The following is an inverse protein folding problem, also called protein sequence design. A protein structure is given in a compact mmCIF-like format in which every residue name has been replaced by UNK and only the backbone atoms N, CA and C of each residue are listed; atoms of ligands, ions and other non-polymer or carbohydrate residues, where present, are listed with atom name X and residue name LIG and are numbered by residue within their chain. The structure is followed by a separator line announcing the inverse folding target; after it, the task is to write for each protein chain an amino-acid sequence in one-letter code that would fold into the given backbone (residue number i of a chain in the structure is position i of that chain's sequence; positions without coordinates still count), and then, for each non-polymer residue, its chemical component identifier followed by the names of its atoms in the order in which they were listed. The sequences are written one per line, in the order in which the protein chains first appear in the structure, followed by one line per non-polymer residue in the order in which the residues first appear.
data_IF_185643190608
#
_entry.id   IF_185643190608
#
_cell.length_a   1.000
_cell.length_b   1.000
_cell.length_c   1.000
_cell.angle_alpha   90.00
_cell.angle_beta   90.00
_cell.angle_gamma   90.00
#
_symmetry.space_group_name_H-M   'P 1'
#
loop_
_entity.id
_entity.type
_entity.pdbx_description
1 polymer ?
#
# COMPACT_ATOMS: atom_id res chain seq x y z
N UNK A 1 0.80 -8.13 1.65
CA UNK A 1 0.39 -7.83 0.18
C UNK A 1 -0.99 -8.16 0.72
N UNK A 2 -1.25 -6.56 0.31
CA UNK A 2 -3.09 -5.97 0.47
C UNK A 2 -3.31 -6.27 -1.21
N UNK A 3 -3.86 -7.59 -1.45
CA UNK A 3 -4.01 -8.36 -2.52
C UNK A 3 -5.07 -7.84 -4.02
N UNK A 4 -4.82 -6.44 -3.84
CA UNK A 4 -5.71 -5.74 -4.38
C UNK A 4 -7.41 -6.20 -4.54
N UNK A 5 -7.73 -6.49 -3.57
CA UNK A 5 -8.64 -7.77 -3.77
C UNK A 5 -10.24 -6.77 -3.42
N UNK A 6 -9.89 -5.79 -2.83
CA UNK A 6 -10.89 -5.14 -2.39
C UNK A 6 -11.27 -5.18 -1.02
N UNK A 7 -10.35 -6.01 -0.19
CA UNK A 7 -10.42 -5.81 0.91
C UNK A 7 -9.42 -4.84 2.05
N UNK A 8 -8.51 -4.59 0.93
CA UNK A 8 -7.52 -2.92 1.41
C UNK A 8 -8.55 -2.33 2.57
N UNK A 9 -9.57 -1.99 2.70
CA UNK A 9 -10.63 -0.64 3.23
C UNK A 9 -10.94 -1.59 4.41
N UNK A 10 -11.03 -3.00 4.44
CA UNK A 10 -12.15 -3.91 5.59
C UNK A 10 -10.99 -4.24 6.29
N UNK A 11 -9.68 -4.40 6.71
CA UNK A 11 -8.35 -4.59 7.05
C UNK A 11 -7.55 -4.01 7.75
N UNK A 12 -7.14 -3.13 8.78
CA UNK A 12 -6.08 -2.70 9.27
C UNK A 12 -4.73 -3.37 8.90
N UNK A 13 -4.00 -3.22 8.30
CA UNK A 13 -2.59 -3.82 7.96
C UNK A 13 -1.98 -3.32 9.14
N UNK A 14 -1.33 -4.39 10.49
CA UNK A 14 -0.45 -4.15 11.17
C UNK A 14 1.19 -4.09 11.10
N UNK A 15 1.94 -4.45 9.61
CA UNK A 15 2.66 -4.37 9.31
C UNK A 15 2.60 -4.10 7.71
N UNK A 16 3.52 -2.61 7.20
CA UNK A 16 3.21 -2.42 5.78
C UNK A 16 4.54 -2.85 5.52
N UNK A 17 4.90 -4.09 4.29
CA UNK A 17 6.29 -4.37 3.81
C UNK A 17 6.23 -3.99 2.42
N UNK A 18 7.09 -3.26 1.74
CA UNK A 18 7.13 -2.28 0.41
C UNK A 18 8.17 -3.36 0.21
N UNK A 19 7.96 -4.06 -0.51
CA UNK A 19 8.94 -5.33 -1.17
C UNK A 19 9.59 -4.67 -2.66
N UNK A 20 9.13 -3.61 -3.47
CA UNK A 20 9.32 -3.43 -5.25
C UNK A 20 9.71 -2.08 -5.08
N UNK A 21 9.86 -1.31 -6.36
CA UNK A 21 10.11 -0.23 -6.45
C UNK A 21 8.54 0.36 -7.10
N UNK A 22 7.99 1.36 -6.98
CA UNK A 22 8.42 2.46 -6.58
C UNK A 22 8.45 2.67 -4.85
N UNK A 23 9.68 2.85 -3.83
CA UNK A 23 9.55 3.54 -2.45
C UNK A 23 8.82 4.48 -2.29
N UNK A 24 8.17 5.00 -1.05
CA UNK A 24 7.47 5.87 0.12
C UNK A 24 8.40 7.08 -0.14
N UNK A 25 9.58 7.13 -0.63
CA UNK A 25 10.78 8.48 -0.45
C UNK A 25 10.69 9.17 -2.05
N UNK A 26 10.23 7.30 -2.83
CA UNK A 26 10.06 7.97 -4.46
C UNK A 26 9.04 9.31 -4.64
N UNK A 27 7.73 9.31 -4.14
CA UNK A 27 6.81 9.98 -4.22
C UNK A 27 5.59 9.00 -3.36
N UNK A 28 4.46 9.83 -3.74
CA UNK A 28 2.83 8.90 -3.59
C UNK A 28 2.46 7.56 -5.06
N UNK A 29 2.60 6.89 -4.02
CA UNK A 29 2.37 5.81 -5.39
C UNK A 29 1.23 4.63 -4.36
N UNK A 30 0.42 4.01 -4.87
CA UNK A 30 -0.71 2.83 -4.59
C UNK A 30 0.00 1.80 -4.26
N UNK A 31 0.13 1.59 -2.97
CA UNK A 31 -1.04 1.51 -2.32
C UNK A 31 -0.89 2.22 -0.77
N UNK A 32 0.35 3.05 -0.82
CA UNK A 32 0.71 4.50 -0.07
C UNK A 32 0.06 5.65 0.07
N UNK A 33 -0.47 6.63 0.35
CA UNK A 33 -0.47 7.68 -0.07
C UNK A 33 0.49 8.90 0.28
N UNK A 34 0.14 10.51 0.02
CA UNK A 34 0.72 11.39 0.44
C UNK A 34 1.30 11.37 2.03
N UNK A 35 0.50 11.01 2.78
CA UNK A 35 1.37 10.86 4.32
C UNK A 35 2.38 10.15 4.87
N UNK A 36 2.83 9.37 3.99
CA UNK A 36 4.20 8.18 3.90
C UNK A 36 5.37 9.50 3.39
N UNK A 37 5.03 9.59 2.23
CA UNK A 37 5.61 10.16 1.56
C UNK A 37 6.16 11.42 2.12
N UNK A 38 5.29 12.29 2.47
CA UNK A 38 5.63 13.71 3.76
C UNK A 38 6.76 13.55 4.69
N UNK A 39 6.82 12.16 5.52
CA UNK A 39 7.35 12.19 6.38
C UNK A 39 8.76 12.29 5.87
N UNK A 40 9.15 11.97 4.67
CA UNK A 40 10.66 11.73 3.90
C UNK A 40 10.97 12.94 3.47
N UNK A 41 9.54 14.07 2.90
CA UNK A 41 9.93 15.28 2.92
C UNK A 41 9.91 16.47 4.04
N UNK A 42 9.34 16.36 4.65
CA UNK A 42 9.93 17.00 6.31
C UNK A 42 11.08 16.47 6.31
N UNK A 43 11.70 15.27 6.50
CA UNK A 43 13.08 15.06 7.06
C UNK A 43 13.95 15.23 6.14
N UNK A 44 13.79 16.01 4.74
CA UNK A 44 14.84 16.53 4.22
C UNK A 44 14.98 18.24 4.22
N UNK A 45 13.55 18.64 4.68
CA UNK A 45 13.56 19.38 5.11
C UNK A 45 14.15 19.98 6.34
N UNK A 46 13.82 19.04 7.25
CA UNK A 46 14.84 19.53 8.59
C UNK A 46 16.62 18.90 8.34
N UNK A 47 16.86 18.47 7.09
CA UNK A 47 18.03 17.80 7.37
C UNK A 47 18.70 18.09 5.87
N UNK A 48 18.92 19.61 5.49
CA UNK A 48 19.18 19.47 4.26
C UNK A 48 19.96 19.36 3.15
N UNK A 49 21.11 18.51 4.21
CA UNK A 49 21.95 17.79 3.79
C UNK A 49 21.61 15.98 3.09
N UNK A 50 20.12 15.66 3.36
CA UNK A 50 19.49 14.93 2.61
C UNK A 50 19.02 14.76 1.28
N UNK A 51 18.59 16.46 0.90
CA UNK A 51 18.38 16.53 -0.22
C UNK A 51 18.32 15.66 -1.63
N UNK A 52 20.38 16.10 -1.77
CA UNK A 52 20.49 14.70 -3.02
C UNK A 52 19.93 13.18 -2.70
N UNK A 53 19.80 12.93 -1.41
CA UNK A 53 19.70 11.32 -1.76
C UNK A 53 17.71 10.96 -1.76
N UNK A 54 16.86 11.88 -1.85
CA UNK A 54 15.98 12.58 -1.70
C UNK A 54 15.22 12.09 -3.53
N UNK A 55 15.59 10.73 -4.16
CA UNK A 55 15.73 10.05 -5.07
C UNK A 55 13.99 10.00 -6.10
N UNK A 56 13.38 11.21 -7.01
CA UNK A 56 12.79 11.01 -7.13
C UNK A 56 12.16 10.18 -8.55
N UNK A 57 11.16 9.46 -8.94
CA UNK A 57 10.82 9.02 -10.40
C UNK A 57 10.16 9.93 -11.20
N UNK A 58 10.64 9.64 -12.03
CA UNK A 58 9.91 10.19 -13.60
C UNK A 58 8.96 10.44 -13.90
N UNK A 59 7.93 11.12 -14.45
CA UNK A 59 6.71 11.56 -14.93
C UNK A 59 6.53 10.03 -15.41
N UNK A 60 6.87 9.34 -16.29
CA UNK A 60 6.78 8.50 -17.32
C UNK A 60 6.69 7.27 -16.70
N UNK A 61 7.56 7.20 -15.82
CA UNK A 61 7.85 5.27 -14.90
C UNK A 61 6.24 5.93 -13.45
N UNK A 62 5.97 7.10 -13.20
CA UNK A 62 4.83 7.43 -12.68
C UNK A 62 3.89 6.59 -13.38
N UNK A 63 3.17 7.66 -14.21
CA UNK A 63 2.24 7.33 -15.31
C UNK A 63 2.01 5.63 -15.63
N UNK A 64 3.03 4.68 -15.85
CA UNK A 64 3.30 3.18 -16.37
C UNK A 64 3.16 2.99 -15.24
N UNK A 65 3.43 3.12 -13.97
CA UNK A 65 3.16 2.30 -12.69
C UNK A 65 1.41 2.57 -12.61
N UNK A 66 1.29 3.81 -12.72
CA UNK A 66 -0.46 4.03 -12.30
C UNK A 66 -1.16 3.20 -13.18
N UNK A 67 -1.12 2.79 -13.97
CA UNK A 67 -1.49 1.67 -15.14
C UNK A 67 -1.52 0.40 -14.77
N UNK A 68 -0.43 -0.23 -14.38
CA UNK A 68 0.04 -1.46 -14.08
C UNK A 68 -0.61 -1.93 -12.55
N UNK A 69 -1.10 -0.84 -11.81
CA UNK A 69 -1.24 -1.15 -10.90
C UNK A 69 -3.12 -0.91 -10.45
N UNK A 70 -3.40 -0.31 -11.84
CA UNK A 70 -4.93 -0.37 -12.31
C UNK A 70 -5.06 -1.83 -12.88
N UNK A 71 -4.56 -1.94 -13.90
CA UNK A 71 -4.68 -3.47 -14.61
C UNK A 71 -4.54 -4.17 -13.14
N UNK A 72 -3.65 -4.56 -12.62
CA UNK A 72 -3.46 -5.67 -11.62
C UNK A 72 -4.63 -5.56 -10.80
N UNK A 73 -5.00 -4.62 -10.31
CA UNK A 73 -6.17 -4.20 -9.57
C UNK A 73 -7.79 -4.31 -10.00
N UNK A 74 -7.45 -4.37 -11.52
CA UNK A 74 -8.81 -5.23 -12.15
C UNK A 74 -8.31 -6.39 -12.61
N UNK A 75 -7.69 -7.31 -12.69
CA UNK A 75 -7.09 -8.49 -12.20
C UNK A 75 -7.53 -9.28 -11.41
N UNK A 76 -7.08 -9.08 -10.18
CA UNK A 76 -7.44 -9.12 -9.08
C UNK A 76 -8.31 -9.47 -8.70
N UNK A 77 -9.21 -8.51 -8.61
CA UNK A 77 -11.17 -8.18 -8.30
C UNK A 77 -11.34 -9.42 -9.00
N UNK A 78 -11.34 -9.75 -10.40
CA UNK A 78 -11.86 -10.82 -11.03
C UNK A 78 -11.47 -12.13 -10.64
N UNK A 79 -9.89 -12.45 -9.98
CA UNK A 79 -9.88 -13.37 -9.58
C UNK A 79 -10.58 -13.62 -8.10
N UNK A 80 -10.46 -12.48 -7.30
CA UNK A 80 -10.45 -12.84 -5.62
C UNK A 80 -11.63 -12.12 -5.19
N UNK A 81 -12.19 -11.30 -5.80
CA UNK A 81 -14.18 -11.07 -6.01
C UNK A 81 -15.03 -11.64 -5.87
N UNK A 82 -14.31 -13.13 -5.50
CA UNK A 82 -15.97 -13.99 -5.19
C UNK A 82 -16.27 -13.81 -3.57
N UNK A 83 -17.74 -13.04 -3.50
CA UNK A 83 -17.79 -12.94 -1.90
C UNK A 83 -17.68 -13.65 -0.69
N UNK A 84 -17.77 -14.79 -1.15
CA UNK A 84 -17.56 -16.37 -0.43
C UNK A 84 -16.28 -16.22 0.10
N UNK A 85 -15.29 -16.32 -0.64
CA UNK A 85 -13.68 -16.14 -0.17
C UNK A 85 -13.49 -14.96 0.69
N UNK A 86 -14.20 -13.74 0.26
CA UNK A 86 -14.09 -12.17 0.96
C UNK A 86 -14.68 -12.43 2.10
N UNK A 87 -15.87 -12.95 2.40
CA UNK A 87 -16.22 -13.62 3.79
C UNK A 87 -15.50 -13.99 4.63
N UNK A 88 -15.19 -15.63 3.58
CA UNK A 88 -14.30 -16.16 4.89
C UNK A 88 -12.97 -15.43 5.56
N UNK A 89 -12.74 -14.71 4.49
CA UNK A 89 -11.28 -13.81 5.22
C UNK A 89 -11.75 -13.59 6.06
N UNK A 90 -13.01 -12.13 5.76
CA UNK A 90 -13.23 -11.36 7.17
C UNK A 90 -13.33 -12.46 8.50
N UNK A 91 -14.24 -13.06 8.17
CA UNK A 91 -14.71 -14.08 9.66
C UNK A 91 -13.36 -13.86 10.28
N UNK A 92 -12.48 -15.06 9.56
CA UNK A 92 -10.68 -15.23 10.33
C UNK A 92 -9.91 -14.10 10.64
N UNK A 93 -10.53 -13.08 10.14
CA UNK A 93 -9.68 -11.50 10.78
C UNK A 93 -10.49 -11.18 12.05
N UNK A 94 -11.68 -11.31 12.58
CA UNK A 94 -12.31 -10.73 13.15
C UNK A 94 -12.37 -11.74 14.17
N UNK A 95 -12.26 -13.17 14.19
CA UNK A 95 -11.99 -14.15 15.06
C UNK A 95 -10.47 -13.83 15.54
N UNK A 96 -9.19 -13.44 14.81
CA UNK A 96 -8.04 -13.82 15.14
C UNK A 96 -8.27 -11.74 16.18
N UNK A 97 -8.54 -10.95 15.70
CA UNK A 97 -8.56 -9.74 16.28
C UNK A 97 -9.21 -10.01 18.14
N UNK A 98 -10.46 -10.32 17.77
CA UNK A 98 -11.27 -10.60 19.37
C UNK A 98 -10.18 -11.83 20.16
N UNK A 99 -9.38 -12.47 19.59
CA UNK A 99 -8.74 -13.34 20.49
C UNK A 99 -7.72 -12.99 21.03
N UNK A 100 -7.31 -11.69 20.28
CA UNK A 100 -5.38 -10.86 20.92
C UNK A 100 -6.27 -9.57 21.65
N UNK A 101 -7.44 -9.05 21.40
CA UNK A 101 -8.54 -8.19 22.11
C UNK A 101 -8.84 -8.53 23.95
N UNK A 102 -8.35 -10.10 24.22
CA UNK A 102 -8.48 -10.88 25.12
C UNK A 102 -7.42 -11.02 26.03
N UNK A 103 -6.66 -11.22 24.96
CA UNK A 103 -4.78 -11.26 25.96
C UNK A 103 -4.10 -9.46 26.35
#
# INVERSE_FOLDING_TARGET
FLRNAGLEHEITPRIIHYMGSPKPWHGEFMPWKLAEYAIYLETARKHPTLIPFLTRISWQRRLKYRLQQRYKQAQERTTWGNPQRQRKILRYENYVSNMLALS
#
